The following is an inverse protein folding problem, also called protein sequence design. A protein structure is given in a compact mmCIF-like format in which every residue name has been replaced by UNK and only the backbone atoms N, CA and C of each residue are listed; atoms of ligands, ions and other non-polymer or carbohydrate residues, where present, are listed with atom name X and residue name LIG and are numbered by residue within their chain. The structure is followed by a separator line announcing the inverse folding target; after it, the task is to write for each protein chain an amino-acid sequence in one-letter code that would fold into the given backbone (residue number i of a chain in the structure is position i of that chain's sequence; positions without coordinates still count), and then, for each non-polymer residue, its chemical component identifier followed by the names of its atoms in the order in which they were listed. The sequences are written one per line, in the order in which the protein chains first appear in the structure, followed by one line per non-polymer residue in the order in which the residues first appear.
data_IF_719436413987
#
_entry.id   IF_719436413987
#
_cell.length_a   1.000
_cell.length_b   1.000
_cell.length_c   1.000
_cell.angle_alpha   90.00
_cell.angle_beta   90.00
_cell.angle_gamma   90.00
#
_symmetry.space_group_name_H-M   'P 1'
#
loop_
_entity.id
_entity.type
_entity.pdbx_description
1 polymer ?
#
# COMPACT_ATOMS: atom_id res chain seq x y z
N UNK A 1 9.55 -3.54 18.38
CA UNK A 1 9.46 -4.17 19.73
C UNK A 1 7.99 -4.90 19.44
N UNK A 2 6.91 -3.70 19.20
CA UNK A 2 5.24 -4.29 19.03
C UNK A 2 5.51 -5.59 17.98
N UNK A 3 5.92 -5.05 16.54
CA UNK A 3 5.14 -6.32 15.70
C UNK A 3 6.16 -7.37 16.45
N UNK A 4 7.49 -7.33 16.90
CA UNK A 4 8.31 -8.61 17.81
C UNK A 4 7.09 -9.44 18.38
N UNK A 5 6.55 -8.56 19.39
CA UNK A 5 5.64 -9.35 19.71
C UNK A 5 4.22 -9.90 19.53
N UNK A 6 3.71 -9.18 17.95
CA UNK A 6 2.86 -10.13 17.79
C UNK A 6 3.31 -10.86 16.90
N UNK A 7 4.23 -11.04 16.60
CA UNK A 7 4.76 -12.80 15.63
C UNK A 7 5.25 -13.58 17.11
N UNK A 8 6.06 -13.09 17.87
CA UNK A 8 6.46 -14.23 19.32
C UNK A 8 4.83 -14.78 19.80
N UNK A 9 3.41 -14.18 19.61
CA UNK A 9 2.19 -14.50 20.46
C UNK A 9 2.16 -15.51 19.12
N UNK A 10 1.65 -15.23 17.94
CA UNK A 10 1.66 -16.28 17.00
C UNK A 10 2.50 -17.22 16.85
N UNK A 11 3.58 -17.25 17.01
CA UNK A 11 4.39 -18.61 16.81
C UNK A 11 3.95 -19.46 18.12
N UNK A 12 3.86 -18.72 19.09
CA UNK A 12 3.46 -19.32 20.24
C UNK A 12 2.20 -20.00 20.30
N UNK A 13 1.26 -19.32 19.39
CA UNK A 13 -0.17 -20.08 19.10
C UNK A 13 -0.27 -21.22 18.32
N UNK A 14 0.74 -21.14 17.75
CA UNK A 14 1.28 -22.05 16.55
C UNK A 14 2.06 -23.17 17.31
N UNK A 15 2.48 -23.04 18.10
CA UNK A 15 3.57 -23.89 19.28
C UNK A 15 2.43 -25.00 19.73
N UNK A 16 1.76 -24.69 20.51
CA UNK A 16 0.53 -24.66 21.27
C UNK A 16 -0.86 -25.23 20.82
N UNK A 17 -0.62 -25.08 19.24
CA UNK A 17 -2.21 -25.31 18.29
C UNK A 17 -3.72 -24.94 19.03
N UNK A 18 -3.19 -23.86 19.62
CA UNK A 18 -4.09 -22.75 19.47
C UNK A 18 -4.94 -21.75 18.45
N UNK A 19 -4.29 -22.01 17.28
CA UNK A 19 -4.49 -20.84 16.47
C UNK A 19 -5.93 -20.58 16.04
N UNK A 20 -6.10 -19.78 15.83
CA UNK A 20 -7.79 -19.29 15.54
C UNK A 20 -8.01 -19.89 13.95
N UNK A 21 -8.81 -20.18 13.41
CA UNK A 21 -8.98 -20.54 11.94
C UNK A 21 -9.06 -19.73 11.13
N UNK A 22 -9.34 -18.48 11.58
CA UNK A 22 -9.57 -16.90 10.87
C UNK A 22 -8.48 -15.79 11.49
N UNK A 23 -8.01 -15.32 10.62
CA UNK A 23 -7.03 -14.13 11.36
C UNK A 23 -7.37 -13.10 10.41
N UNK A 24 -7.33 -11.96 10.52
CA UNK A 24 -7.36 -10.36 9.48
C UNK A 24 -6.56 -9.77 9.93
N UNK A 25 -5.74 -9.51 9.27
CA UNK A 25 -4.07 -8.63 9.60
C UNK A 25 -4.68 -6.85 8.73
N UNK A 26 -4.83 -6.38 10.02
CA UNK A 26 -5.40 -4.88 9.33
C UNK A 26 -3.77 -4.06 9.00
N UNK A 27 -3.21 -4.04 7.73
CA UNK A 27 -2.15 -3.20 7.53
C UNK A 27 -2.23 -1.57 6.81
N UNK A 28 -2.69 -0.84 7.26
CA UNK A 28 -2.47 0.54 6.57
C UNK A 28 -0.60 0.81 6.35
N UNK A 29 -0.85 0.65 5.08
CA UNK A 29 0.69 1.13 4.53
C UNK A 29 1.56 0.41 4.03
N UNK A 30 1.84 -0.79 4.00
CA UNK A 30 3.11 -1.50 3.97
C UNK A 30 3.69 -2.14 4.93
N UNK A 31 3.11 -2.11 6.09
CA UNK A 31 3.75 -2.39 7.54
C UNK A 31 4.80 -3.56 7.00
N UNK A 32 4.06 -4.82 6.25
CA UNK A 32 4.97 -6.25 6.16
C UNK A 32 3.83 -7.17 6.44
N UNK A 33 2.63 -6.68 6.51
CA UNK A 33 1.26 -7.74 7.04
C UNK A 33 1.31 -9.05 5.81
N UNK A 34 2.21 -8.77 4.59
CA UNK A 34 1.97 -10.07 3.80
C UNK A 34 2.86 -10.86 4.10
N UNK A 35 4.37 -10.41 4.79
CA UNK A 35 5.85 -10.60 5.29
C UNK A 35 5.22 -11.75 6.24
N UNK A 36 4.60 -10.97 7.13
CA UNK A 36 4.20 -11.55 8.55
C UNK A 36 3.58 -13.15 8.16
N UNK A 37 1.86 -12.70 7.62
CA UNK A 37 1.25 -13.59 7.27
C UNK A 37 1.88 -15.17 6.42
N UNK A 38 2.70 -14.89 5.39
CA UNK A 38 3.26 -15.45 5.10
C UNK A 38 4.38 -16.24 5.77
N UNK A 39 5.28 -15.87 6.27
CA UNK A 39 6.08 -16.43 7.32
C UNK A 39 5.21 -17.29 8.18
N UNK A 40 4.12 -16.43 8.68
CA UNK A 40 3.54 -17.63 10.01
C UNK A 40 2.71 -18.69 9.38
N UNK A 41 2.00 -18.62 7.51
CA UNK A 41 1.39 -19.73 6.96
C UNK A 41 2.45 -20.88 6.90
N UNK A 42 4.00 -20.56 6.37
CA UNK A 42 4.83 -21.36 6.13
C UNK A 42 5.34 -22.54 7.24
N UNK A 43 5.20 -21.64 8.91
CA UNK A 43 5.70 -22.23 9.76
C UNK A 43 4.38 -23.42 10.23
N UNK A 44 3.14 -22.88 9.97
CA UNK A 44 1.72 -23.72 10.14
C UNK A 44 2.05 -24.78 9.33
N UNK A 45 2.57 -24.61 7.97
CA UNK A 45 2.05 -25.75 7.11
C UNK A 45 4.08 -27.32 7.38
N UNK A 46 4.75 -26.22 7.43
CA UNK A 46 5.76 -27.11 7.97
C UNK A 46 5.87 -27.57 9.04
N UNK A 47 5.21 -27.38 9.66
CA UNK A 47 5.30 -27.44 11.55
C UNK A 47 6.59 -27.33 12.43
N UNK A 48 6.85 -26.63 11.73
CA UNK A 48 8.34 -26.05 11.95
C UNK A 48 8.90 -24.45 12.08
N UNK A 49 9.51 -23.36 12.79
CA UNK A 49 9.78 -22.38 13.00
C UNK A 49 11.14 -22.26 12.20
N UNK A 50 10.29 -21.74 10.71
CA UNK A 50 11.55 -21.47 9.67
C UNK A 50 12.19 -20.41 9.57
N UNK A 51 13.72 -20.26 9.61
CA UNK A 51 14.30 -18.60 10.18
C UNK A 51 14.20 -17.58 8.75
N UNK A 52 13.90 -16.16 9.33
CA UNK A 52 13.38 -15.66 8.22
C UNK A 52 14.02 -15.54 6.91
N UNK A 53 15.66 -15.95 6.98
CA UNK A 53 16.32 -15.85 5.79
C UNK A 53 16.51 -16.92 4.48
N UNK A 54 15.47 -17.84 5.06
CA UNK A 54 15.45 -19.34 4.19
C UNK A 54 13.90 -19.74 3.91
N UNK A 55 13.07 -18.64 4.28
CA UNK A 55 11.91 -18.31 3.17
C UNK A 55 11.69 -18.73 2.22
N UNK A 56 11.38 -19.34 1.47
CA UNK A 56 10.42 -19.65 0.19
C UNK A 56 9.10 -20.12 0.58
N UNK A 57 8.73 -19.14 0.40
CA UNK A 57 7.13 -18.25 0.39
C UNK A 57 5.83 -19.64 -0.53
N UNK A 58 6.80 -20.79 -1.24
CA UNK A 58 5.94 -21.76 -2.07
C UNK A 58 5.51 -22.62 -1.18
N UNK A 59 4.53 -23.58 -0.88
CA UNK A 59 4.63 -24.71 -0.38
C UNK A 59 3.12 -25.31 -1.02
N UNK A 60 2.63 -26.72 -1.00
CA UNK A 60 1.59 -27.18 -1.91
C UNK A 60 0.65 -26.95 -1.39
N UNK A 61 0.57 -26.73 0.58
CA UNK A 61 -0.54 -26.61 1.40
C UNK A 61 -0.15 -25.25 1.83
N UNK A 62 -0.21 -24.05 1.00
CA UNK A 62 -0.10 -23.08 1.27
C UNK A 62 -0.43 -22.30 -0.29
N UNK A 63 -1.73 -21.93 0.36
CA UNK A 63 -2.78 -21.03 -1.05
C UNK A 63 -2.53 -19.52 -0.81
N UNK A 64 -2.60 -18.83 -1.77
CA UNK A 64 -2.62 -17.42 -1.91
C UNK A 64 -3.63 -16.80 -2.91
N UNK A 65 -4.73 -16.08 -2.12
CA UNK A 65 -5.79 -15.05 -3.18
C UNK A 65 -5.70 -13.63 -3.28
N UNK A 66 -5.00 -13.06 -4.74
CA UNK A 66 -4.66 -11.82 -4.87
C UNK A 66 -5.70 -11.22 -5.53
N UNK A 67 -5.42 -9.95 -5.70
CA UNK A 67 -5.74 -8.86 -6.66
C UNK A 67 -5.42 -9.32 -8.19
N UNK A 68 -6.54 -9.15 -9.23
CA UNK A 68 -6.43 -9.74 -10.57
C UNK A 68 -6.51 -8.47 -11.70
N UNK A 69 -6.02 -8.01 -12.62
CA UNK A 69 -6.20 -7.26 -13.52
C UNK A 69 -6.83 -8.02 -14.35
N UNK A 70 -8.04 -7.59 -15.65
CA UNK A 70 -8.79 -8.57 -16.34
C UNK A 70 -8.10 -7.84 -17.72
N UNK A 71 -7.59 -8.58 -18.64
CA UNK A 71 -7.11 -7.95 -19.42
C UNK A 71 -8.00 -7.48 -20.40
N UNK A 72 -7.62 -6.44 -21.63
CA UNK A 72 -8.60 -6.13 -22.33
C UNK A 72 -9.31 -6.86 -23.93
N UNK A 73 -8.53 -7.99 -23.61
CA UNK A 73 -8.87 -9.16 -24.64
C UNK A 73 -9.51 -10.23 -23.87
N UNK A 74 -10.78 -10.43 -23.21
CA UNK A 74 -11.18 -11.49 -22.66
C UNK A 74 -11.38 -12.94 -23.04
N UNK A 75 -11.43 -13.03 -24.56
CA UNK A 75 -11.80 -14.23 -25.14
C UNK A 75 -10.37 -15.24 -24.75
N UNK A 76 -9.25 -14.66 -25.05
CA UNK A 76 -7.76 -15.30 -24.59
C UNK A 76 -7.97 -16.01 -23.45
N UNK A 77 -8.67 -15.58 -22.04
CA UNK A 77 -7.87 -15.90 -20.75
C UNK A 77 -9.41 -16.56 -20.41
N UNK A 78 -10.66 -16.75 -20.81
CA UNK A 78 -11.56 -17.54 -20.32
C UNK A 78 -11.35 -18.60 -18.94
N UNK A 79 -10.26 -19.22 -18.83
CA UNK A 79 -9.80 -20.55 -18.69
C UNK A 79 -9.42 -21.07 -17.26
N UNK A 80 -8.41 -19.91 -16.45
CA UNK A 80 -7.74 -20.03 -15.36
C UNK A 80 -6.90 -18.34 -15.38
N UNK A 81 -7.09 -17.89 -14.58
CA UNK A 81 -6.87 -16.03 -14.71
C UNK A 81 -5.49 -16.57 -13.78
N UNK A 82 -5.90 -17.11 -12.69
CA UNK A 82 -5.26 -17.67 -11.34
C UNK A 82 -3.18 -18.49 -11.95
N UNK A 83 -4.02 -19.28 -12.83
CA UNK A 83 -2.70 -19.80 -13.31
C UNK A 83 -1.64 -18.83 -14.18
N UNK A 84 -2.21 -18.06 -14.99
CA UNK A 84 -1.87 -17.03 -15.44
C UNK A 84 -0.73 -15.99 -14.69
N UNK A 85 -1.41 -15.79 -13.49
CA UNK A 85 -0.67 -14.80 -12.57
C UNK A 85 0.41 -15.57 -11.53
N UNK A 86 0.82 -16.98 -11.54
CA UNK A 86 1.19 -17.50 -10.68
C UNK A 86 2.59 -17.24 -10.40
N UNK A 87 3.07 -17.71 -11.85
CA UNK A 87 4.46 -17.37 -11.82
C UNK A 87 5.41 -16.04 -11.63
N UNK A 88 4.43 -14.77 -11.89
CA UNK A 88 4.21 -13.36 -11.78
C UNK A 88 4.07 -13.32 -9.95
N UNK A 89 2.87 -13.94 -9.54
CA UNK A 89 3.00 -13.77 -8.35
C UNK A 89 4.59 -14.54 -7.40
N UNK A 90 4.80 -15.94 -7.90
CA UNK A 90 6.03 -16.13 -7.36
C UNK A 90 7.53 -14.92 -7.33
N UNK A 91 7.37 -14.55 -8.17
CA UNK A 91 8.26 -13.83 -8.83
C UNK A 91 8.07 -12.55 -7.42
N UNK A 92 6.75 -11.85 -7.35
CA UNK A 92 7.01 -10.89 -6.51
C UNK A 92 6.92 -11.00 -5.08
N UNK A 93 6.32 -12.16 -4.89
CA UNK A 93 6.24 -12.69 -3.10
C UNK A 93 7.87 -12.89 -2.76
N UNK A 94 8.91 -13.42 -3.57
CA UNK A 94 9.97 -13.35 -3.89
C UNK A 94 10.74 -12.59 -3.75
N UNK A 95 10.70 -11.23 -4.22
CA UNK A 95 11.56 -10.45 -4.83
C UNK A 95 10.75 -9.10 -3.92
N UNK A 96 9.59 -8.52 -3.46
CA UNK A 96 8.69 -7.51 -3.33
C UNK A 96 7.92 -8.07 -1.98
N UNK A 97 8.24 -9.21 -1.40
CA UNK A 97 7.37 -9.49 -0.54
C UNK A 97 6.59 -8.36 1.04
N UNK A 98 7.44 -7.21 1.00
CA UNK A 98 7.10 -5.79 1.91
C UNK A 98 6.32 -4.91 0.92
N UNK A 99 5.82 -5.31 -0.50
CA UNK A 99 5.58 -4.57 -1.90
C UNK A 99 3.57 -4.17 -0.90
N UNK A 100 2.99 -3.62 -1.56
CA UNK A 100 1.98 -2.97 -1.85
C UNK A 100 0.81 -3.58 -2.85
N UNK A 101 -1.07 -3.95 -2.30
CA UNK A 101 -1.12 -3.87 -3.29
C UNK A 101 -1.26 -3.17 -4.64
N UNK A 102 -0.70 -2.33 -4.97
CA UNK A 102 -1.02 -0.98 -5.31
C UNK A 102 0.24 -1.59 -6.37
N UNK A 103 1.22 -1.62 -5.80
CA UNK A 103 2.73 -1.98 -6.47
C UNK A 103 2.58 -3.51 -7.06
N UNK A 104 1.71 -4.32 -6.75
CA UNK A 104 1.33 -6.11 -7.47
C UNK A 104 0.42 -5.65 -8.49
N UNK A 105 -0.05 -4.74 -8.33
CA UNK A 105 -1.12 -4.72 -9.47
C UNK A 105 -0.51 -4.08 -10.91
N UNK A 106 0.78 -2.84 -10.28
CA UNK A 106 1.58 -2.87 -11.51
C UNK A 106 2.56 -3.20 -11.90
N UNK A 107 3.11 -4.26 -10.66
CA UNK A 107 3.86 -5.45 -11.76
C UNK A 107 3.81 -6.39 -12.27
N UNK A 108 2.42 -6.83 -12.12
CA UNK A 108 1.46 -7.93 -12.51
C UNK A 108 1.39 -7.18 -14.28
N UNK A 109 1.38 -5.92 -14.55
CA UNK A 109 0.83 -5.02 -15.72
C UNK A 109 0.17 -5.64 -17.03
N UNK A 110 -0.96 -5.85 -16.68
CA UNK A 110 -1.72 -5.61 -18.16
C UNK A 110 -2.95 -4.25 -17.91
N UNK A 111 -2.11 -3.93 -19.22
CA UNK A 111 -2.84 -2.19 -19.95
C UNK A 111 -4.49 -2.45 -19.96
N UNK A 112 -5.21 -2.58 -18.14
CA UNK A 112 -6.32 -2.63 -17.97
C UNK A 112 -7.03 -1.87 -16.80
N UNK A 113 -8.09 -2.53 -16.34
CA UNK A 113 -8.91 -1.68 -15.49
C UNK A 113 -8.64 -2.39 -14.17
N UNK A 114 -9.05 -1.30 -12.96
CA UNK A 114 -9.01 -1.77 -11.49
C UNK A 114 -8.94 -3.14 -10.72
N UNK A 115 -7.88 -3.29 -10.73
CA UNK A 115 -7.72 -5.01 -9.92
C UNK A 115 -8.84 -5.23 -9.29
N UNK A 116 -9.14 -7.30 -8.92
CA UNK A 116 -10.37 -7.27 -7.83
C UNK A 116 -10.40 -8.78 -7.70
N UNK A 117 -9.81 -9.32 -6.47
CA UNK A 117 -10.39 -10.74 -6.20
C UNK A 117 -11.67 -11.24 -7.07
N UNK A 118 -11.90 -11.89 -7.76
CA UNK A 118 -13.09 -12.73 -8.29
C UNK A 118 -13.97 -14.06 -7.19
N UNK A 119 -14.92 -13.88 -7.62
CA UNK A 119 -15.85 -15.12 -7.07
C UNK A 119 -15.23 -16.49 -7.69
N UNK A 120 -14.38 -16.89 -8.88
CA UNK A 120 -14.25 -17.82 -9.03
C UNK A 120 -12.91 -17.62 -8.81
N UNK A 121 -11.83 -17.51 -8.31
CA UNK A 121 -10.64 -17.07 -7.42
C UNK A 121 -10.97 -18.01 -6.10
N UNK A 122 -12.00 -17.54 -5.45
CA UNK A 122 -12.20 -17.93 -3.96
C UNK A 122 -13.19 -19.28 -4.34
N UNK A 123 -13.87 -19.42 -5.21
CA UNK A 123 -14.24 -21.01 -5.31
C UNK A 123 -13.38 -21.91 -5.40
N UNK A 124 -12.47 -21.81 -6.35
CA UNK A 124 -11.27 -22.81 -6.91
C UNK A 124 -10.35 -22.53 -5.48
N UNK A 125 -9.66 -21.71 -4.61
CA UNK A 125 -9.54 -21.66 -3.22
C UNK A 125 -10.20 -22.93 -1.96
N UNK A 126 -11.43 -22.48 -2.25
CA UNK A 126 -12.47 -23.30 -1.15
C UNK A 126 -12.34 -24.80 -1.93
N UNK A 127 -12.72 -25.31 -3.50
CA UNK A 127 -12.67 -26.69 -4.09
C UNK A 127 -11.11 -27.18 -4.09
N UNK A 128 -9.72 -26.47 -3.79
CA UNK A 128 -8.13 -26.73 -2.82
C UNK A 128 -8.33 -27.15 -1.32
N UNK A 129 -9.00 -26.16 -0.94
CA UNK A 129 -9.00 -26.25 0.80
C UNK A 129 -9.91 -27.49 1.45
N UNK A 130 -11.06 -27.96 0.58
CA UNK A 130 -11.43 -29.12 1.00
C UNK A 130 -10.92 -30.75 0.41
N UNK A 131 -9.82 -30.40 -0.07
CA UNK A 131 -9.75 -31.90 -0.82
C UNK A 131 -8.38 -31.98 0.78
N UNK A 132 -7.57 -33.00 0.84
CA UNK A 132 -6.65 -33.80 1.46
C UNK A 132 -5.21 -32.58 1.53
N UNK A 133 -4.94 -32.49 2.45
CA UNK A 133 -3.46 -31.79 2.29
C UNK A 133 -2.12 -32.54 1.74
N UNK A 134 -1.54 -32.20 0.77
CA UNK A 134 -0.15 -32.80 0.00
C UNK A 134 0.54 -33.03 0.64
N UNK A 135 1.18 -32.57 1.37
CA UNK A 135 2.55 -32.44 2.17
C UNK A 135 2.46 -32.19 3.63
N UNK A 136 1.63 -31.84 3.97
CA UNK A 136 1.00 -31.35 5.79
C UNK A 136 0.07 -31.91 6.02
N UNK A 137 -0.08 -31.69 7.30
CA UNK A 137 -1.64 -31.76 7.74
C UNK A 137 -2.36 -30.82 7.99
N UNK A 138 -1.59 -29.85 7.71
CA UNK A 138 -2.49 -28.26 7.82
C UNK A 138 -2.10 -27.29 6.77
N UNK A 139 -3.32 -26.98 6.67
CA UNK A 139 -3.77 -26.02 5.25
C UNK A 139 -4.07 -24.71 5.66
N UNK A 140 -3.23 -23.84 4.79
CA UNK A 140 -3.21 -22.24 5.24
C UNK A 140 -3.67 -21.70 3.29
N UNK A 141 -4.56 -20.56 3.89
CA UNK A 141 -5.27 -19.74 2.86
C UNK A 141 -5.00 -18.65 3.08
N UNK A 142 -3.34 -17.39 2.42
CA UNK A 142 -3.82 -16.43 2.48
C UNK A 142 -4.48 -15.54 1.62
N UNK A 143 -5.36 -14.55 1.76
CA UNK A 143 -6.23 -13.72 0.79
C UNK A 143 -5.56 -12.32 1.29
N UNK A 144 -4.86 -11.45 0.25
CA UNK A 144 -4.56 -10.57 0.00
C UNK A 144 -5.12 -9.29 -0.30
N UNK A 145 -5.18 -8.75 -0.01
CA UNK A 145 -6.25 -6.96 -0.78
C UNK A 145 -7.21 -6.76 -0.73
N UNK A 146 -8.23 -7.25 0.98
CA UNK A 146 -9.81 -7.85 1.05
C UNK A 146 -10.77 -6.29 0.45
N UNK A 147 -10.32 -5.18 0.28
CA UNK A 147 -10.99 -4.22 -0.56
C UNK A 147 -11.02 -4.56 -1.54
N UNK A 148 -10.92 -4.89 -2.24
CA UNK A 148 -10.53 -5.51 -4.07
C UNK A 148 -11.79 -7.14 -3.64
N UNK A 149 -12.33 -7.64 -2.63
CA UNK A 149 -13.21 -8.71 -2.21
C UNK A 149 -14.64 -8.10 -3.08
N UNK A 150 -15.12 -8.85 -4.03
CA UNK A 150 -16.61 -8.46 -4.19
C UNK A 150 -17.70 -9.47 -3.70
N UNK A 151 -18.70 -8.87 -2.96
CA UNK A 151 -20.02 -9.57 -2.19
C UNK A 151 -19.72 -10.52 -2.48
N UNK A 152 -20.02 -11.34 -3.74
CA UNK A 152 -20.51 -12.67 -4.03
C UNK A 152 -19.62 -13.57 -3.94
N UNK A 153 -17.74 -13.13 -4.02
CA UNK A 153 -16.97 -13.60 -3.57
C UNK A 153 -16.71 -13.67 -1.60
N UNK A 154 -17.01 -12.90 -1.51
CA UNK A 154 -16.97 -12.80 0.39
C UNK A 154 -18.36 -13.49 1.30
N UNK A 155 -19.50 -13.90 0.07
CA UNK A 155 -20.38 -14.85 1.23
C UNK A 155 -19.95 -15.77 0.77
N UNK A 156 -19.25 -16.52 -0.25
CA UNK A 156 -18.90 -17.66 -0.06
C UNK A 156 -17.86 -17.67 1.08
N UNK A 157 -16.57 -16.73 1.12
CA UNK A 157 -15.44 -17.06 1.99
C UNK A 157 -16.36 -16.82 3.52
N UNK A 158 -17.40 -15.98 3.52
CA UNK A 158 -18.57 -16.54 5.25
C UNK A 158 -18.51 -17.81 5.42
N UNK A 159 -19.03 -18.68 4.51
CA UNK A 159 -19.35 -20.01 4.72
C UNK A 159 -17.98 -20.76 4.82
N UNK A 160 -17.04 -20.79 4.59
CA UNK A 160 -15.78 -21.77 4.41
C UNK A 160 -15.04 -20.96 6.01
N UNK A 161 -14.83 -19.67 6.46
CA UNK A 161 -14.80 -19.34 7.51
C UNK A 161 -15.43 -19.30 8.79
N UNK A 162 -16.82 -20.03 8.60
CA UNK A 162 -17.74 -20.46 9.67
C UNK A 162 -17.52 -21.59 10.11
N UNK A 163 -17.39 -22.81 9.16
CA UNK A 163 -16.69 -24.03 9.05
C UNK A 163 -15.58 -24.56 8.33
N UNK A 164 -14.86 -24.44 8.68
CA UNK A 164 -13.00 -24.58 7.94
C UNK A 164 -13.28 -26.06 8.21
N UNK A 165 -12.52 -26.57 6.66
CA UNK A 165 -11.99 -27.73 7.03
C UNK A 165 -11.34 -27.97 8.09
N UNK A 166 -11.07 -29.20 8.64
CA UNK A 166 -10.27 -29.15 9.78
C UNK A 166 -8.55 -29.18 9.27
N UNK A 167 -8.24 -28.81 10.66
CA UNK A 167 -6.60 -27.98 10.09
C UNK A 167 -6.59 -27.07 9.11
N UNK A 168 -7.53 -26.07 8.61
CA UNK A 168 -7.25 -25.18 7.81
C UNK A 168 -7.57 -23.30 8.17
N UNK A 169 -6.52 -23.04 7.96
CA UNK A 169 -6.32 -22.15 8.31
C UNK A 169 -6.32 -20.40 7.31
N UNK A 170 -7.09 -19.68 7.90
CA UNK A 170 -7.26 -18.39 6.86
C UNK A 170 -6.38 -17.14 7.22
N UNK A 171 -5.85 -16.74 6.45
CA UNK A 171 -5.28 -15.49 6.76
C UNK A 171 -5.69 -14.44 5.88
N UNK A 172 -6.16 -13.05 6.29
CA UNK A 172 -7.14 -11.74 5.60
C UNK A 172 -6.08 -11.08 6.03
N UNK A 173 -5.82 -10.53 4.79
CA UNK A 173 -4.83 -8.90 4.45
C UNK A 173 -5.44 -8.08 4.08
N UNK A 174 -6.09 -6.94 5.14
CA UNK A 174 -6.42 -5.47 4.42
C UNK A 174 -5.89 -4.80 5.10
N UNK A 175 -6.26 -3.18 4.35
CA UNK A 175 -5.33 -1.91 4.33
C UNK A 175 -6.35 -0.89 5.45
N UNK A 176 -7.68 -1.64 5.14
CA UNK A 176 -8.47 -0.50 6.20
C UNK A 176 -9.87 -1.54 6.86
N UNK A 177 -10.37 -1.44 7.93
CA UNK A 177 -11.29 -2.49 8.23
C UNK A 177 -12.80 -2.02 8.04
N UNK A 178 -12.68 -0.73 7.33
CA UNK A 178 -14.25 -0.48 7.25
C UNK A 178 -14.10 -0.85 5.78
N UNK A 179 -13.42 -0.69 5.11
CA UNK A 179 -13.29 -1.25 3.54
C UNK A 179 -13.62 -3.10 3.72
N UNK A 180 -13.36 -3.50 4.39
CA UNK A 180 -13.86 -5.06 4.49
C UNK A 180 -15.16 -5.17 5.08
N UNK A 181 -16.05 -6.12 4.28
CA UNK A 181 -17.31 -6.97 5.35
C UNK A 181 -17.45 -6.67 6.70
N UNK A 182 -18.66 -6.13 7.20
CA UNK A 182 -18.52 -6.44 8.81
C UNK A 182 -18.49 -7.74 9.21
N UNK A 183 -19.45 -8.68 8.63
CA UNK A 183 -19.32 -9.75 8.65
C UNK A 183 -18.55 -10.86 8.49
N UNK A 184 -17.87 -10.96 7.62
CA UNK A 184 -15.69 -11.08 7.70
C UNK A 184 -15.04 -10.92 9.26
N UNK A 185 -15.25 -9.51 9.21
CA UNK A 185 -14.44 -8.82 10.54
C UNK A 185 -15.06 -9.56 11.66
N UNK A 186 -16.48 -9.80 12.09
CA UNK A 186 -16.98 -10.59 13.24
C UNK A 186 -16.51 -12.27 13.24
N UNK A 187 -15.68 -12.20 12.18
CA UNK A 187 -15.62 -14.01 12.75
C UNK A 187 -14.00 -13.99 12.15
N UNK A 188 -13.64 -13.10 12.30
CA UNK A 188 -11.71 -13.44 12.84
C UNK A 188 -11.23 -12.69 13.84
N UNK A 189 -10.28 -13.22 13.93
CA UNK A 189 -9.26 -12.42 14.87
C UNK A 189 -8.59 -11.56 14.58
N UNK A 190 -9.00 -10.03 14.61
CA UNK A 190 -8.63 -9.35 14.42
C UNK A 190 -7.04 -8.57 14.76
N UNK A 191 -5.82 -8.63 13.91
CA UNK A 191 -4.34 -8.14 14.11
C UNK A 191 -4.58 -6.46 13.56
N UNK A 192 -3.96 -5.56 14.31
CA UNK A 192 -4.15 -4.25 13.76
C UNK A 192 -2.60 -4.02 13.89
N UNK A 193 -1.46 -3.93 12.82
CA UNK A 193 -0.08 -3.86 12.79
C UNK A 193 0.21 -2.39 12.93
N UNK A 194 0.89 -1.99 14.11
CA UNK A 194 1.36 -0.68 14.14
C UNK A 194 2.28 -0.09 13.14
N UNK A 195 2.33 1.15 13.11
CA UNK A 195 3.87 1.67 12.55
C UNK A 195 5.31 0.89 12.95
N UNK A 196 5.42 0.81 12.15
CA UNK A 196 7.01 0.83 12.60
C UNK A 196 7.88 1.60 12.90
N UNK A 197 8.69 1.56 13.62
CA UNK A 197 9.41 2.73 13.80
C UNK A 197 10.88 3.15 13.15
N UNK A 198 11.68 3.74 12.64
CA UNK A 198 12.30 4.33 12.06
C UNK A 198 13.38 3.31 11.67
N UNK A 199 13.89 3.10 13.83
CA UNK A 199 14.81 2.33 13.46
C UNK A 199 14.66 0.70 12.93
N UNK A 200 13.30 0.06 13.12
CA UNK A 200 12.77 -0.86 12.38
C UNK A 200 13.02 -1.18 11.44
N UNK A 201 12.52 -0.26 10.41
CA UNK A 201 12.45 0.26 9.00
C UNK A 201 14.03 0.29 8.75
N UNK A 202 15.11 0.78 9.00
CA UNK A 202 16.42 1.57 8.60
C UNK A 202 16.92 -0.40 8.89
N UNK A 203 16.79 -1.08 9.87
CA UNK A 203 17.34 -2.44 10.05
C UNK A 203 17.03 -3.76 9.19
N UNK A 204 15.84 -3.32 8.85
CA UNK A 204 14.86 -4.42 7.90
C UNK A 204 15.45 -3.65 6.24
N UNK A 205 15.91 -2.75 6.06
CA UNK A 205 16.19 -2.16 4.52
C UNK A 205 17.80 -2.44 4.60
N UNK A 206 18.44 -2.15 5.55
CA UNK A 206 19.70 -3.04 5.73
C UNK A 206 19.79 -4.36 5.56
N UNK A 207 19.12 -5.46 6.73
CA UNK A 207 19.15 -6.67 6.27
C UNK A 207 18.42 -6.82 4.94
N UNK A 208 18.13 -6.16 3.80
CA UNK A 208 17.57 -6.22 2.77
C UNK A 208 18.67 -6.26 1.94
N UNK A 209 19.58 -5.66 2.39
CA UNK A 209 21.11 -5.53 1.16
C UNK A 209 21.22 -3.93 0.84
N UNK A 210 20.33 -3.04 1.34
CA UNK A 210 20.35 -1.66 0.75
C UNK A 210 21.28 -0.99 1.81
N UNK A 211 22.12 0.32 1.32
CA UNK A 211 23.13 0.73 1.91
C UNK A 211 22.98 1.09 2.65
N UNK A 212 23.71 1.50 3.79
CA UNK A 212 23.04 2.16 5.45
C UNK A 212 22.08 3.32 5.21
N UNK A 213 22.94 4.41 4.33
CA UNK A 213 22.86 5.72 4.79
C UNK A 213 21.38 5.92 3.51
N UNK A 214 21.60 5.05 2.39
CA UNK A 214 19.92 5.40 1.91
C UNK A 214 19.07 4.70 2.69
N UNK A 215 19.20 3.64 3.55
CA UNK A 215 18.34 3.21 4.72
C UNK A 215 18.06 4.09 5.57
N UNK A 216 19.08 4.93 6.28
CA UNK A 216 18.68 5.66 6.91
C UNK A 216 17.48 7.00 6.49
N UNK A 217 18.17 7.60 5.40
CA UNK A 217 17.03 8.87 5.10
C UNK A 217 16.09 8.12 4.62
N UNK A 218 15.61 6.92 4.06
CA UNK A 218 14.24 5.89 3.99
C UNK A 218 13.35 6.00 4.81
N UNK A 219 14.37 5.54 6.08
CA UNK A 219 13.45 5.31 6.98
C UNK A 219 12.67 6.13 7.63
N UNK A 220 13.17 7.73 8.02
CA UNK A 220 12.81 8.84 8.38
C UNK A 220 11.82 8.97 7.76
N UNK A 221 11.02 9.05 6.40
CA UNK A 221 10.40 9.45 5.23
C UNK A 221 9.15 8.29 5.39
N UNK A 222 9.81 7.28 5.67
CA UNK A 222 8.72 6.09 4.81
C UNK A 222 7.26 6.05 6.42
N UNK A 223 7.23 6.97 7.14
CA UNK A 223 6.19 6.93 8.24
C UNK A 223 5.93 5.87 8.73
N UNK A 224 6.40 4.75 9.13
CA UNK A 224 6.00 3.73 9.52
C UNK A 224 6.12 2.39 8.36
N UNK A 225 6.07 2.80 7.05
CA UNK A 225 5.96 1.67 5.98
C UNK A 225 6.97 1.50 5.64
N UNK A 226 7.75 -0.23 5.73
CA UNK A 226 9.09 -0.46 5.47
C UNK A 226 8.55 -0.54 3.45
N UNK A 227 7.80 -0.55 2.40
CA UNK A 227 7.07 -0.91 1.76
C UNK A 227 7.71 1.07 0.68
N UNK A 228 7.08 1.58 1.54
CA UNK A 228 7.65 3.02 1.06
C UNK A 228 8.68 3.35 1.15
N UNK A 229 9.47 2.67 2.39
CA UNK A 229 10.75 2.51 2.47
C UNK A 229 11.77 2.07 1.26
N UNK A 230 11.76 1.13 1.12
CA UNK A 230 11.74 0.35 -0.14
C UNK A 230 11.74 0.81 -1.38
N UNK A 231 10.17 0.97 -1.95
CA UNK A 231 9.95 1.91 -2.63
C UNK A 231 10.57 3.41 -3.14
N UNK A 232 11.24 3.92 -1.92
CA UNK A 232 11.91 5.00 -2.38
C UNK A 232 13.53 4.77 -2.53
N UNK A 233 14.31 3.80 -2.07
CA UNK A 233 15.12 3.68 -2.58
C UNK A 233 15.29 3.31 -4.01
N UNK A 234 14.37 2.55 -4.04
CA UNK A 234 14.80 1.28 -5.80
C UNK A 234 13.72 2.44 -6.33
N UNK A 235 12.93 3.44 -6.09
CA UNK A 235 12.82 4.41 -7.31
C UNK A 235 13.24 6.12 -7.15
N UNK A 236 14.66 6.04 -6.67
CA UNK A 236 14.75 7.37 -6.01
C UNK A 236 14.96 8.47 -7.36
N UNK A 237 14.81 7.83 -8.60
CA UNK A 237 14.94 8.86 -10.05
C UNK A 237 13.58 9.32 -9.88
N UNK A 238 12.18 8.46 -10.02
CA UNK A 238 10.72 8.47 -9.58
C UNK A 238 10.23 9.36 -8.68
N UNK A 239 10.93 9.30 -7.67
CA UNK A 239 10.52 10.41 -6.40
C UNK A 239 11.59 11.37 -6.46
N UNK A 240 12.35 11.43 -7.43
CA UNK A 240 13.11 12.77 -7.48
C UNK A 240 12.32 13.65 -8.65
N UNK A 241 11.80 13.07 -9.55
CA UNK A 241 10.68 13.35 -10.57
C UNK A 241 9.39 14.07 -10.12
N UNK A 242 8.93 12.89 -9.16
CA UNK A 242 7.64 13.49 -8.72
C UNK A 242 7.84 14.71 -7.94
N UNK A 243 9.05 15.13 -6.60
CA UNK A 243 9.38 16.05 -5.98
C UNK A 243 9.64 17.28 -7.08
N UNK A 244 10.08 17.26 -8.08
CA UNK A 244 10.62 18.48 -8.99
C UNK A 244 9.06 19.11 -9.24
N UNK A 245 7.74 17.42 -10.33
CA UNK A 245 7.06 18.37 -10.71
C UNK A 245 6.09 19.04 -9.83
N UNK A 246 5.88 18.11 -8.02
CA UNK A 246 5.49 19.43 -7.22
C UNK A 246 5.92 20.31 -6.50
N UNK A 247 6.95 20.85 -7.20
CA UNK A 247 8.12 21.88 -6.81
C UNK A 247 7.44 22.49 -7.97
N UNK A 248 7.63 22.82 -9.12
CA UNK A 248 6.87 23.46 -9.95
C UNK A 248 5.55 23.75 -10.55
N UNK A 249 4.94 22.72 -9.96
CA UNK A 249 2.83 22.98 -9.17
C UNK A 249 3.40 24.07 -8.52
N UNK A 250 3.92 24.27 -7.35
CA UNK A 250 4.18 25.27 -6.32
C UNK A 250 4.86 26.68 -6.79
N UNK A 251 5.55 26.59 -7.93
CA UNK A 251 6.14 27.54 -8.74
C UNK A 251 4.86 28.34 -9.51
N UNK A 252 4.18 27.72 -10.37
CA UNK A 252 3.37 28.20 -11.14
C UNK A 252 2.46 28.62 -10.51
N UNK A 253 1.68 28.06 -9.30
CA UNK A 253 0.80 28.87 -8.39
C UNK A 253 0.90 30.19 -8.05
N UNK A 254 2.49 30.21 -7.46
CA UNK A 254 2.73 31.53 -7.07
C UNK A 254 3.07 32.03 -8.13
N UNK A 255 2.96 31.77 -9.50
CA UNK A 255 3.46 33.10 -10.70
C UNK A 255 2.07 33.39 -11.38
N UNK A 256 1.09 32.29 -10.76
CA UNK A 256 -0.51 32.77 -11.34
C UNK A 256 -1.11 33.89 -10.57
N UNK A 257 -0.61 33.64 -9.26
CA UNK A 257 -1.07 34.32 -8.15
C UNK A 257 -0.55 35.73 -7.99
N UNK A 258 0.91 36.05 -7.99
CA UNK A 258 1.65 37.66 -7.83
C UNK A 258 1.95 38.05 -9.13
N UNK A 259 1.94 37.14 -10.11
CA UNK A 259 2.01 37.95 -11.57
C UNK A 259 0.87 37.72 -12.46
N UNK A 260 0.07 37.09 -11.89
CA UNK A 260 -1.10 37.09 -13.01
C UNK A 260 -0.71 36.40 -14.32
N UNK A 261 0.60 35.60 -14.42
CA UNK A 261 0.74 34.59 -15.08
C UNK A 261 0.45 33.40 -15.06
N UNK A 262 -0.66 32.95 -16.29
CA UNK A 262 -1.24 31.77 -15.60
C UNK A 262 -0.33 30.65 -16.78
N UNK A 263 0.76 30.71 -17.93
CA UNK A 263 1.20 30.40 -18.80
C UNK A 263 1.58 29.04 -17.81
N UNK A 264 2.30 29.03 -16.99
CA UNK A 264 2.81 27.79 -15.92
C UNK A 264 2.02 27.39 -15.33
N UNK A 265 1.11 27.46 -14.85
CA UNK A 265 -0.54 26.64 -14.37
C UNK A 265 -1.01 25.46 -15.42
N UNK A 266 -1.47 26.54 -16.64
CA UNK A 266 -1.67 25.46 -17.76
C UNK A 266 -0.67 24.92 -18.27
N UNK A 267 0.62 24.42 -18.27
CA UNK A 267 1.97 24.03 -18.51
C UNK A 267 1.62 22.73 -17.83
N UNK A 268 1.55 22.57 -16.65
CA UNK A 268 1.48 21.79 -15.47
C UNK A 268 0.62 21.11 -15.08
N UNK A 269 -0.62 21.82 -15.56
CA UNK A 269 -1.65 21.64 -15.94
C UNK A 269 -1.99 20.15 -16.80
N UNK A 270 -1.00 20.42 -17.81
CA UNK A 270 -0.99 19.53 -19.27
C UNK A 270 -0.36 18.43 -18.50
N UNK A 271 0.92 18.22 -18.12
CA UNK A 271 1.74 17.87 -17.26
C UNK A 271 1.12 16.76 -16.54
N UNK A 272 0.09 17.32 -15.24
CA UNK A 272 -0.44 16.56 -14.68
C UNK A 272 -1.74 15.73 -15.43
N UNK A 273 -1.77 15.72 -16.10
CA UNK A 273 -3.05 15.54 -17.11
C UNK A 273 -3.05 14.40 -18.17
N UNK A 274 -1.33 14.37 -18.36
CA UNK A 274 -0.73 12.99 -18.79
C UNK A 274 -0.39 11.70 -17.69
N UNK A 275 -0.54 12.16 -16.50
CA UNK A 275 0.22 10.78 -15.48
C UNK A 275 -0.76 10.30 -15.40
N UNK A 276 -0.89 8.26 -15.22
CA UNK A 276 -1.80 7.59 -14.94
C UNK A 276 -2.57 8.02 -13.67
N UNK A 277 -3.46 7.20 -13.12
CA UNK A 277 -3.89 7.60 -11.79
C UNK A 277 -2.95 7.24 -11.08
N UNK A 278 -2.01 6.04 -10.71
CA UNK A 278 -1.41 6.08 -9.70
C UNK A 278 -0.31 6.73 -9.58
N UNK A 279 0.26 7.20 -10.28
CA UNK A 279 1.24 8.24 -10.28
C UNK A 279 0.65 9.79 -9.81
N UNK A 280 -0.51 10.23 -10.14
CA UNK A 280 -1.32 11.52 -9.70
C UNK A 280 -1.64 11.30 -8.27
N UNK A 281 -2.31 10.18 -7.71
CA UNK A 281 -2.62 9.72 -6.49
C UNK A 281 -1.30 9.80 -6.00
N UNK A 282 -0.10 9.77 -6.01
CA UNK A 282 1.06 9.35 -5.75
C UNK A 282 1.82 11.12 -5.08
N UNK A 283 1.84 12.14 -6.40
CA UNK A 283 1.98 13.18 -6.29
C UNK A 283 0.95 13.85 -5.15
N UNK A 284 -0.11 13.61 -5.44
CA UNK A 284 -1.01 14.26 -4.01
C UNK A 284 -0.51 13.76 -2.55
N UNK A 285 -0.23 12.23 -2.05
CA UNK A 285 0.18 11.90 -1.20
C UNK A 285 1.38 12.37 -0.84
N UNK A 286 2.79 12.48 -1.53
CA UNK A 286 3.75 13.58 -2.07
C UNK A 286 3.49 15.07 -1.33
N UNK A 287 2.48 15.81 -1.55
CA UNK A 287 2.13 17.05 -1.69
C UNK A 287 1.32 16.70 -0.29
N UNK A 288 0.73 16.10 0.43
CA UNK A 288 0.01 15.75 1.91
C UNK A 288 1.23 16.32 2.64
N UNK A 289 2.35 15.24 2.40
CA UNK A 289 3.07 15.27 3.61
C UNK A 289 4.19 16.46 3.11
N UNK A 290 4.58 16.89 2.18
CA UNK A 290 5.17 18.29 2.01
C UNK A 290 4.57 19.49 2.55
N UNK A 291 3.25 19.63 2.63
CA UNK A 291 2.69 20.57 3.09
C UNK A 291 2.46 20.36 4.63
N UNK A 292 2.61 19.11 5.32
CA UNK A 292 2.15 18.48 6.58
C UNK A 292 3.64 19.06 7.14
N UNK A 293 5.03 18.98 6.54
CA UNK A 293 6.64 18.73 6.83
C UNK A 293 6.64 20.91 7.05
N UNK A 294 6.32 21.41 5.83
CA UNK A 294 6.17 23.02 6.03
C UNK A 294 5.51 23.91 7.42
N UNK A 295 4.30 22.80 7.66
CA UNK A 295 3.78 22.95 8.61
C UNK A 295 4.29 22.90 10.21
N UNK A 296 4.72 21.39 10.00
CA UNK A 296 5.87 21.57 11.91
C UNK A 296 6.98 22.55 11.49
N UNK A 297 7.51 22.62 10.56
CA UNK A 297 8.65 23.79 10.19
C UNK A 297 8.40 25.47 10.82
N UNK A 298 7.36 25.53 9.89
CA UNK A 298 6.35 27.08 10.54
C UNK A 298 6.29 27.30 11.68
N UNK A 299 5.70 26.27 12.68
CA UNK A 299 5.15 26.40 13.76
C UNK A 299 6.45 25.92 15.09
N UNK A 300 7.94 25.87 14.47
CA UNK A 300 8.80 25.59 15.32
C UNK A 300 8.85 23.90 15.61
N UNK A 301 7.77 22.94 15.37
CA UNK A 301 8.03 21.54 15.84
C UNK A 301 9.25 20.85 15.38
N UNK A 302 10.57 21.22 15.61
CA UNK A 302 11.70 20.37 15.20
C UNK A 302 11.97 19.05 15.51
N UNK A 303 10.99 18.66 16.36
CA UNK A 303 11.04 16.88 16.43
C UNK A 303 10.21 16.15 15.43
N UNK A 304 9.63 16.64 14.77
CA UNK A 304 8.84 15.89 14.14
C UNK A 304 8.82 16.47 12.42
N UNK A 305 9.98 17.39 12.08
CA UNK A 305 10.18 18.12 10.89
C UNK A 305 11.22 16.60 10.64
N UNK A 306 11.44 15.65 9.28
CA UNK A 306 12.17 14.96 9.23
C UNK A 306 11.94 14.76 7.32
N UNK A 307 11.69 16.32 6.88
CA UNK A 307 11.63 16.39 5.15
C UNK A 307 13.28 16.52 4.41
N UNK A 308 14.00 15.92 4.23
CA UNK A 308 15.16 16.18 3.03
C UNK A 308 14.92 16.19 1.22
N UNK A 309 14.82 17.03 0.72
CA UNK A 309 14.51 17.23 -0.35
C UNK A 309 15.86 16.66 -1.19
N UNK A 310 15.36 15.98 -2.43
CA UNK A 310 16.17 15.17 -3.53
C UNK A 310 16.55 16.38 -4.63
N UNK A 311 15.71 17.26 -4.98
CA UNK A 311 16.13 18.74 -5.78
C UNK A 311 16.47 19.68 -4.77
N UNK A 312 17.36 19.79 -4.30
CA UNK A 312 18.05 20.78 -3.11
C UNK A 312 16.82 22.06 -3.31
N UNK A 313 15.79 21.62 -2.48
CA UNK A 313 14.24 22.48 -2.61
C UNK A 313 14.34 22.85 -1.23
N UNK A 314 14.55 24.21 -0.44
CA UNK A 314 14.26 24.48 0.50
C UNK A 314 12.78 24.97 1.14
N UNK A 315 12.70 23.97 1.92
CA UNK A 315 11.43 23.70 2.30
C UNK A 315 10.96 25.01 3.64
N UNK A 316 11.97 25.51 3.58
CA UNK A 316 12.36 26.73 4.79
C UNK A 316 11.17 27.98 4.18
N UNK A 317 11.82 27.94 3.00
CA UNK A 317 11.48 29.31 2.25
C UNK A 317 10.05 29.30 1.16
N UNK A 318 9.52 28.09 1.73
CA UNK A 318 8.20 27.81 1.70
C UNK A 318 7.14 27.76 2.90
N UNK A 319 7.76 27.25 3.94
CA UNK A 319 6.97 27.14 4.84
C UNK A 319 6.25 28.75 5.52
N UNK A 320 6.86 29.55 5.01
CA UNK A 320 5.89 30.82 5.41
C UNK A 320 4.56 30.84 4.67
N UNK A 321 4.27 30.20 3.65
CA UNK A 321 3.38 29.98 2.78
C UNK A 321 2.24 29.10 3.66
N UNK A 322 2.27 28.47 4.60
CA UNK A 322 1.66 27.18 5.01
C UNK A 322 1.24 27.58 6.31
N UNK A 323 0.28 28.22 7.28
CA UNK A 323 0.17 29.11 8.46
C UNK A 323 -1.66 28.27 9.09
N UNK A 324 -1.64 28.33 10.41
CA UNK A 324 -2.54 27.44 10.69
C UNK A 324 -4.46 27.61 10.24
N UNK A 325 -3.90 28.89 9.80
CA UNK A 325 -5.53 29.55 8.96
C UNK A 325 -6.05 28.72 7.44
N UNK A 326 -4.78 27.79 6.54
CA UNK A 326 -4.90 27.46 5.18
C UNK A 326 -4.50 26.23 5.39
N UNK A 327 -3.47 25.70 6.44
CA UNK A 327 -3.49 24.18 6.44
C UNK A 327 -4.77 23.14 6.62
N UNK A 328 -5.50 23.38 7.00
CA UNK A 328 -6.75 22.67 7.22
C UNK A 328 -7.47 22.57 5.90
N UNK A 329 -7.80 24.25 4.96
CA UNK A 329 -7.92 23.94 4.02
C UNK A 329 -7.30 22.91 2.33
N UNK A 330 -6.11 23.37 2.91
CA UNK A 330 -4.68 22.76 2.34
C UNK A 330 -5.25 20.98 2.23
N UNK A 331 -5.14 20.68 3.35
CA UNK A 331 -4.97 18.92 3.51
C UNK A 331 -6.50 18.62 2.89
N UNK A 332 -7.75 19.25 2.88
CA UNK A 332 -9.05 19.27 2.37
C UNK A 332 -9.08 19.12 0.73
N UNK A 333 -8.30 20.19 0.41
CA UNK A 333 -8.06 19.89 -1.29
C UNK A 333 -7.25 18.74 -1.47
N UNK A 334 -6.00 17.96 -0.92
CA UNK A 334 -5.87 17.26 -1.40
C UNK A 334 -6.47 15.60 -0.92
N UNK A 335 -7.17 16.18 0.04
CA UNK A 335 -7.89 14.56 0.53
C UNK A 335 -9.09 14.80 -0.41
N UNK A 336 -9.88 15.71 -0.96
CA UNK A 336 -11.09 15.50 -2.02
C UNK A 336 -10.77 15.32 -3.34
N UNK A 337 -9.58 15.65 -4.07
CA UNK A 337 -9.08 15.22 -5.16
C UNK A 337 -8.56 13.83 -5.35
N UNK A 338 -7.67 12.69 -3.97
CA UNK A 338 -7.44 11.81 -4.01
C UNK A 338 -8.55 11.45 -3.74
N UNK A 339 -10.01 11.86 -3.33
CA UNK A 339 -10.90 11.12 -3.77
C UNK A 339 -12.12 10.96 -4.95
N UNK A 340 -11.89 12.09 -5.67
CA UNK A 340 -12.10 12.08 -7.06
C UNK A 340 -11.07 11.08 -7.80
N UNK A 341 -9.73 10.94 -7.51
CA UNK A 341 -9.43 10.17 -8.91
C UNK A 341 -9.91 8.45 -8.39
N UNK A 342 -10.39 8.17 -7.00
CA UNK A 342 -11.07 7.19 -6.87
C UNK A 342 -12.20 7.14 -7.57
N UNK A 343 -12.88 7.64 -7.81
CA UNK A 343 -14.38 8.09 -8.63
C UNK A 343 -14.30 7.87 -10.09
N UNK A 344 -13.08 7.96 -10.56
CA UNK A 344 -12.46 7.85 -11.98
C UNK A 344 -12.97 9.15 -12.56
N UNK A 345 -12.48 10.14 -11.79
CA UNK A 345 -12.96 11.49 -12.63
C UNK A 345 -12.06 11.96 -13.60
N UNK A 346 -12.41 12.90 -14.84
CA UNK A 346 -11.01 13.36 -15.40
C UNK A 346 -9.72 14.33 -15.08
N UNK A 347 -8.58 13.38 -15.13
CA UNK A 347 -7.52 13.88 -14.75
C UNK A 347 -7.15 14.77 -15.37
N UNK A 348 -7.16 15.39 -16.22
CA UNK A 348 -6.98 17.07 -16.62
C UNK A 348 -7.82 17.72 -16.20
N UNK A 349 -9.38 17.67 -16.13
CA UNK A 349 -10.01 18.71 -15.34
C UNK A 349 -9.64 18.66 -13.85
N UNK A 350 -9.30 17.42 -13.75
CA UNK A 350 -9.41 17.83 -12.06
C UNK A 350 -8.06 18.55 -11.62
N UNK A 351 -6.80 18.36 -12.81
CA UNK A 351 -5.14 18.80 -12.14
C UNK A 351 -5.68 20.19 -12.70
N UNK A 352 -6.38 20.73 -13.68
CA UNK A 352 -6.09 21.90 -13.74
C UNK A 352 -7.37 22.78 -12.41
N UNK A 353 -8.51 22.10 -12.00
CA UNK A 353 -9.10 22.92 -10.98
C UNK A 353 -8.26 22.89 -9.58
N UNK A 354 -7.20 21.61 -9.54
CA UNK A 354 -6.74 21.45 -8.11
C UNK A 354 -5.40 22.70 -8.22
N UNK A 355 -4.72 22.97 -9.45
CA UNK A 355 -3.90 23.86 -9.38
C UNK A 355 -4.40 25.24 -9.09
N UNK A 356 -5.53 26.26 -9.53
CA UNK A 356 -6.29 27.15 -9.30
C UNK A 356 -6.64 27.28 -7.99
N UNK A 357 -7.43 25.88 -7.26
CA UNK A 357 -7.58 26.13 -5.74
C UNK A 357 -6.59 25.91 -5.16
N UNK A 358 -5.26 25.25 -4.92
CA UNK A 358 -4.12 25.58 -4.65
C UNK A 358 -3.13 26.69 -4.64
N UNK A 359 -3.34 27.55 -5.67
CA UNK A 359 -2.81 29.32 -5.65
C UNK A 359 -3.95 30.01 -4.87
N UNK A 360 -4.95 30.06 -5.13
CA UNK A 360 -5.81 30.90 -3.93
C UNK A 360 -5.66 30.79 -2.70
N UNK A 361 -5.69 29.32 -2.67
CA UNK A 361 -5.68 29.02 -0.66
C UNK A 361 -4.11 29.36 -0.25
N UNK A 362 -2.97 29.09 -1.27
CA UNK A 362 -1.52 29.71 -0.67
C UNK A 362 -1.23 30.91 -0.38
N UNK A 363 -1.91 31.53 -1.71
CA UNK A 363 -1.31 32.97 -1.90
C UNK A 363 -2.51 34.06 -1.89
N UNK A 364 -3.69 33.99 -1.38
CA UNK A 364 -4.60 34.62 -0.75
C UNK A 364 -4.28 35.58 0.06
N UNK A 365 -3.95 36.86 -0.84
CA UNK A 365 -3.88 38.27 0.11
C UNK A 365 -5.00 38.10 1.33
N UNK A 366 -4.50 38.31 2.66
CA UNK A 366 -5.29 38.51 3.77
C UNK A 366 -5.38 39.81 3.93
#
# INVERSE_FOLDING_TARGET
MIQHQIREEILKNIKNDRMPNAICFIDRGGRGSLKLASEMALNIVKNVITPSNELNFTHPDLHYVYPTKIPKNEKLFKKDMSAFYIDKWREFIGSQIYGSVDEWLDFSSLDSKTGTIRVDQISKAISILNLKPFQSDKKVCVIWGMKFLKEEGANKLLKIIEEPPKKTYFFLIGEDEKKIMPTIISRCQIIRLPPLRSEEIEENLIKMGYDASLALDASKISKGSLSEGVARINNEEITRERERLFIDCLRGCYMASNRADFSQVIKISNELGALNKSDLKHLLLFGINFIRQSFFYSNGVKRLYEFKSLNAFSIENFAIYVSNTNYKKLISLFDLNLYYIGRNANIKLLSTSFLFELSNILYEKN
#
